data_IF_310193563794
#
_entry.id   IF_310193563794
#
_cell.length_a   1.000
_cell.length_b   1.000
_cell.length_c   1.000
_cell.angle_alpha   90.00
_cell.angle_beta   90.00
_cell.angle_gamma   90.00
#
_symmetry.space_group_name_H-M   'P 1'
#
loop_
_entity.id
_entity.type
_entity.pdbx_description
1 polymer ?
#
# COMPACT_ATOMS: atom_id res chain seq x y z
N UNK A 1 18.52 -15.84 -3.20
CA UNK A 1 19.59 -14.84 -2.65
C UNK A 1 19.01 -14.21 -2.44
N UNK A 2 17.59 -13.37 -2.90
CA UNK A 2 17.43 -12.30 -2.25
C UNK A 2 17.20 -12.10 -0.69
N UNK A 3 16.60 -13.48 0.31
CA UNK A 3 16.68 -13.54 1.49
C UNK A 3 18.01 -13.44 2.40
N UNK A 4 19.14 -14.52 1.43
CA UNK A 4 20.49 -14.50 2.34
C UNK A 4 20.93 -13.69 2.58
N UNK A 5 20.94 -13.06 0.98
CA UNK A 5 21.94 -11.46 0.70
C UNK A 5 21.23 -10.17 0.98
N UNK A 6 19.74 -10.27 1.80
CA UNK A 6 19.20 -9.34 2.66
C UNK A 6 18.87 -7.90 1.54
N UNK A 7 18.43 -8.45 0.26
CA UNK A 7 17.87 -8.03 -0.78
C UNK A 7 16.57 -7.31 -0.55
N UNK A 8 16.55 -5.94 -1.00
CA UNK A 8 14.87 -5.44 -1.31
C UNK A 8 14.32 -5.38 -2.30
N UNK A 9 13.06 -6.43 -2.32
CA UNK A 9 12.13 -6.13 -3.26
C UNK A 9 11.08 -5.44 -3.42
N UNK A 10 10.45 -5.14 -4.37
CA UNK A 10 9.56 -4.20 -4.86
C UNK A 10 8.79 -4.54 -5.82
N UNK A 11 7.43 -4.36 -6.09
CA UNK A 11 6.20 -4.72 -7.08
C UNK A 11 6.28 -4.01 -7.98
N UNK A 12 5.95 -4.42 -9.38
CA UNK A 12 6.11 -3.20 -10.53
C UNK A 12 4.92 -4.06 -11.29
N UNK A 13 3.83 -3.86 -10.69
CA UNK A 13 2.46 -4.21 -11.86
C UNK A 13 1.62 -3.13 -12.45
N UNK A 14 1.49 -1.61 -11.63
CA UNK A 14 0.88 -0.69 -12.52
C UNK A 14 1.02 -0.44 -13.33
N UNK A 15 0.29 -0.26 -13.88
CA UNK A 15 0.45 0.71 -15.30
C UNK A 15 -0.81 1.80 -15.86
N UNK A 16 -0.24 3.02 -15.96
CA UNK A 16 -1.19 4.00 -16.08
C UNK A 16 -3.09 4.06 -17.00
N UNK A 17 -2.80 2.81 -17.62
CA UNK A 17 -4.02 2.72 -18.18
C UNK A 17 -4.62 1.46 -17.91
N UNK A 18 -4.47 0.98 -16.33
CA UNK A 18 -5.01 -0.42 -16.28
C UNK A 18 -6.03 -0.12 -15.26
N UNK A 19 -5.41 1.41 -14.24
CA UNK A 19 -6.40 1.62 -12.81
C UNK A 19 -6.63 0.56 -12.20
N UNK A 20 -7.38 0.08 -11.32
CA UNK A 20 -7.34 -0.99 -10.65
C UNK A 20 -7.12 -2.34 -10.90
N UNK A 21 -6.79 -2.78 -12.41
CA UNK A 21 -6.49 -3.78 -12.82
C UNK A 21 -5.29 -4.31 -12.96
N UNK A 22 -4.46 -4.40 -11.72
CA UNK A 22 -3.44 -4.24 -12.08
C UNK A 22 -2.94 -5.16 -12.48
N UNK A 23 -3.35 -6.33 -12.50
CA UNK A 23 -2.86 -7.47 -13.38
C UNK A 23 -2.77 -7.34 -14.41
N UNK A 24 -3.82 -6.92 -15.49
CA UNK A 24 -3.49 -6.52 -16.66
C UNK A 24 -2.49 -5.37 -17.28
N UNK A 25 -1.65 -5.89 -18.43
CA UNK A 25 -0.80 -5.52 -19.16
C UNK A 25 -0.73 -5.10 -20.58
N UNK A 26 -0.48 -3.57 -20.45
CA UNK A 26 -0.78 -2.97 -21.52
C UNK A 26 0.64 -2.08 -22.20
N UNK A 27 1.38 -1.46 -21.29
CA UNK A 27 2.19 -0.62 -21.70
C UNK A 27 3.85 -1.46 -21.96
N UNK A 28 3.56 -2.70 -21.88
CA UNK A 28 5.04 -3.50 -21.66
C UNK A 28 5.04 -4.31 -23.12
N UNK A 29 5.91 -4.54 -23.99
CA UNK A 29 6.10 -5.43 -24.37
C UNK A 29 7.41 -6.43 -24.29
N UNK A 30 7.13 -7.74 -25.23
CA UNK A 30 8.28 -8.47 -24.81
C UNK A 30 8.60 -9.22 -26.07
N UNK A 31 9.58 -9.42 -26.40
CA UNK A 31 10.42 -10.10 -27.52
C UNK A 31 11.42 -11.25 -27.14
N UNK A 32 10.68 -12.55 -26.93
CA UNK A 32 11.26 -13.79 -26.52
C UNK A 32 11.69 -14.82 -27.63
N UNK A 33 13.11 -14.46 -26.91
CA UNK A 33 14.26 -15.16 -28.09
C UNK A 33 14.52 -16.45 -27.09
N UNK A 34 15.60 -17.23 -28.17
CA UNK A 34 15.71 -18.22 -27.73
C UNK A 34 16.67 -18.10 -26.41
N UNK A 35 16.91 -17.20 -25.75
CA UNK A 35 18.10 -17.33 -24.68
C UNK A 35 17.79 -16.12 -23.70
N UNK A 36 17.12 -15.19 -23.97
CA UNK A 36 16.58 -14.14 -23.71
C UNK A 36 15.44 -13.52 -23.94
N UNK A 37 14.73 -12.33 -23.23
CA UNK A 37 13.88 -11.49 -22.79
C UNK A 37 13.96 -10.24 -23.60
N UNK A 38 13.53 -9.74 -24.32
CA UNK A 38 13.63 -8.08 -24.71
C UNK A 38 12.66 -7.28 -24.11
N UNK A 39 12.75 -6.41 -23.25
CA UNK A 39 11.68 -5.80 -22.53
C UNK A 39 11.28 -4.13 -23.17
N UNK A 40 10.76 -3.68 -23.48
CA UNK A 40 10.00 -2.57 -23.24
C UNK A 40 8.61 -1.91 -23.34
N UNK A 41 8.50 -0.74 -22.11
CA UNK A 41 7.87 -0.09 -22.27
C UNK A 41 8.05 0.78 -20.71
N UNK A 42 6.78 0.40 -19.82
CA UNK A 42 6.74 1.01 -18.70
C UNK A 42 5.55 0.85 -17.59
N UNK A 43 5.92 0.96 -16.36
CA UNK A 43 5.23 0.75 -15.60
C UNK A 43 5.19 1.95 -14.04
N UNK A 44 3.51 2.59 -13.79
CA UNK A 44 3.44 3.50 -12.93
C UNK A 44 3.53 3.35 -12.04
N UNK A 45 3.74 4.05 -10.54
CA UNK A 45 3.12 3.74 -9.35
C UNK A 45 4.53 2.68 -8.69
N UNK A 46 5.57 2.56 -9.32
CA UNK A 46 6.74 1.95 -8.40
C UNK A 46 7.22 2.06 -7.59
N UNK A 47 6.78 1.75 -6.28
CA UNK A 47 7.11 2.10 -4.85
C UNK A 47 8.77 1.37 -4.87
N UNK A 48 9.78 2.01 -4.05
CA UNK A 48 10.70 2.33 -4.02
C UNK A 48 11.81 2.80 -4.86
N UNK A 49 10.98 3.47 -6.03
CA UNK A 49 12.11 3.35 -7.15
C UNK A 49 12.90 3.77 -7.09
N UNK A 50 14.01 3.13 -8.04
CA UNK A 50 15.85 3.52 -7.98
C UNK A 50 16.12 3.08 -6.44
N UNK A 51 15.58 2.53 -5.75
CA UNK A 51 16.06 1.62 -3.84
C UNK A 51 16.09 0.74 -3.92
N UNK A 52 14.52 0.03 -4.75
CA UNK A 52 15.01 -2.03 -4.59
C UNK A 52 16.15 -2.20 -5.14
N UNK A 53 16.67 -3.15 -4.65
CA UNK A 53 17.21 -4.05 -5.56
C UNK A 53 16.97 -4.95 -6.51
N UNK A 54 15.81 -4.84 -6.89
CA UNK A 54 15.03 -6.00 -7.75
C UNK A 54 13.39 -5.94 -7.94
N UNK A 55 13.11 -5.53 -8.79
CA UNK A 55 11.41 -5.22 -9.06
C UNK A 55 10.58 -6.92 -9.72
N UNK A 56 9.87 -7.03 -9.34
CA UNK A 56 8.90 -8.15 -9.42
C UNK A 56 8.05 -7.29 -10.42
N UNK A 57 7.90 -7.84 -11.81
CA UNK A 57 7.54 -7.02 -12.68
C UNK A 57 6.35 -8.25 -13.56
N UNK A 58 5.35 -7.67 -13.75
CA UNK A 58 4.17 -8.49 -14.54
C UNK A 58 4.36 -7.78 -15.83
N UNK A 59 4.32 -8.91 -16.95
CA UNK A 59 4.86 -8.87 -18.50
C UNK A 59 3.60 -9.88 -19.18
N UNK A 60 2.89 -9.65 -20.41
CA UNK A 60 2.42 -9.83 -21.04
C UNK A 60 3.06 -11.07 -21.64
N UNK A 61 2.58 -12.73 -21.75
CA UNK A 61 3.24 -13.56 -22.92
C UNK A 61 2.61 -13.64 -23.70
N UNK A 62 3.16 -14.61 -24.49
CA UNK A 62 3.10 -14.89 -26.26
C UNK A 62 1.58 -15.03 -26.59
N UNK A 63 0.71 -15.94 -25.60
CA UNK A 63 -0.80 -15.96 -25.69
C UNK A 63 -1.68 -14.89 -25.15
N UNK A 64 -2.56 -14.20 -25.47
CA UNK A 64 -2.84 -12.92 -25.46
C UNK A 64 -3.87 -13.62 -24.18
N UNK A 65 -4.06 -12.39 -23.07
CA UNK A 65 -4.43 -12.97 -21.77
C UNK A 65 -3.42 -13.54 -20.66
N UNK A 66 -2.47 -14.55 -21.19
CA UNK A 66 -1.51 -14.95 -20.12
C UNK A 66 -0.51 -13.66 -19.95
N UNK A 67 -0.07 -13.83 -18.83
CA UNK A 67 0.59 -13.18 -18.35
C UNK A 67 2.50 -13.89 -17.80
N UNK A 68 3.58 -13.43 -17.66
CA UNK A 68 4.80 -13.24 -16.51
C UNK A 68 5.34 -12.79 -15.75
N UNK A 69 5.44 -13.53 -14.68
CA UNK A 69 6.58 -12.42 -13.52
C UNK A 69 7.63 -12.70 -14.00
N UNK A 70 8.52 -11.25 -13.91
CA UNK A 70 9.93 -11.37 -13.70
C UNK A 70 10.55 -10.34 -12.69
N UNK A 71 12.13 -10.91 -12.62
CA UNK A 71 12.83 -10.04 -11.52
C UNK A 71 13.78 -9.20 -12.24
N UNK A 72 13.75 -7.60 -12.28
CA UNK A 72 14.09 -6.57 -13.11
C UNK A 72 14.93 -5.95 -11.97
N UNK A 73 16.47 -6.89 -12.39
CA UNK A 73 17.50 -6.26 -11.54
C UNK A 73 17.66 -4.99 -11.64
N UNK A 74 17.95 -3.71 -10.72
CA UNK A 74 18.02 -2.45 -10.38
C UNK A 74 19.54 -1.81 -11.81
N UNK A 75 20.15 -2.62 -11.31
CA UNK A 75 21.11 -1.99 -11.86
C UNK A 75 21.42 -2.57 -13.33
N UNK A 76 20.22 -2.80 -14.39
CA UNK A 76 19.91 -3.27 -15.08
C UNK A 76 20.29 -2.30 -16.45
N UNK A 77 20.95 -2.65 -17.54
CA UNK A 77 21.02 -2.04 -18.83
C UNK A 77 19.52 -1.62 -19.69
N UNK A 78 18.97 -0.71 -19.61
CA UNK A 78 17.89 -0.43 -19.81
C UNK A 78 17.12 0.05 -19.09
N UNK A 79 17.16 -0.06 -17.83
CA UNK A 79 16.25 0.33 -16.51
C UNK A 79 16.42 1.39 -16.48
N UNK A 80 15.65 2.63 -16.28
CA UNK A 80 16.15 3.59 -15.42
C UNK A 80 14.48 4.06 -14.91
N UNK A 81 14.39 5.37 -13.89
CA UNK A 81 13.46 5.41 -12.85
C UNK A 81 13.38 6.82 -12.77
N UNK A 82 11.82 7.45 -13.10
CA UNK A 82 11.89 9.04 -12.93
C UNK A 82 11.50 9.28 -11.30
N UNK A 83 12.29 9.56 -10.64
CA UNK A 83 12.06 9.76 -9.07
C UNK A 83 11.39 11.11 -8.84
N UNK A 84 11.68 11.96 -10.00
CA UNK A 84 11.55 13.55 -9.59
C UNK A 84 10.08 13.51 -10.20
N UNK A 85 9.55 12.46 -11.10
CA UNK A 85 7.57 12.41 -11.02
C UNK A 85 6.84 12.03 -10.12
N UNK A 86 7.55 11.64 -8.80
CA UNK A 86 7.04 11.72 -7.53
C UNK A 86 6.28 12.36 -6.60
N UNK A 87 5.14 12.97 -6.83
CA UNK A 87 4.62 14.55 -6.03
C UNK A 87 3.39 14.05 -5.45
N UNK A 88 3.51 12.98 -4.69
CA UNK A 88 2.56 12.27 -3.91
C UNK A 88 1.97 13.72 -3.15
N UNK A 89 0.45 13.72 -2.99
CA UNK A 89 0.13 14.64 -1.68
C UNK A 89 0.58 14.17 0.10
N UNK A 90 0.36 12.89 -0.06
CA UNK A 90 0.91 12.05 1.27
C UNK A 90 1.87 10.76 0.88
N UNK A 91 2.45 10.20 1.39
CA UNK A 91 2.84 8.77 1.62
C UNK A 91 4.76 8.97 0.78
N UNK A 92 4.77 10.28 1.02
CA UNK A 92 5.78 11.03 -0.22
C UNK A 92 7.57 10.60 0.30
N UNK A 93 7.80 10.06 1.17
CA UNK A 93 9.08 8.78 1.24
C UNK A 93 8.78 7.55 0.79
N UNK A 94 8.05 7.36 -0.02
CA UNK A 94 7.55 6.08 -0.91
C UNK A 94 7.91 5.92 -1.80
N UNK A 95 7.93 6.86 -2.67
CA UNK A 95 8.75 7.12 -4.38
C UNK A 95 8.15 6.58 -4.73
N UNK A 96 7.55 6.57 -5.15
CA UNK A 96 6.12 5.54 -5.98
C UNK A 96 6.30 6.41 -7.21
N UNK A 97 7.79 6.23 -8.61
CA UNK A 97 7.87 6.75 -9.74
C UNK A 97 7.44 5.76 -10.75
N UNK A 98 7.50 6.91 -11.61
CA UNK A 98 7.64 5.50 -13.15
C UNK A 98 8.72 4.92 -13.13
N UNK A 99 8.59 4.00 -13.67
CA UNK A 99 9.93 2.64 -14.18
C UNK A 99 9.17 2.91 -15.67
N UNK A 100 11.00 3.09 -16.64
CA UNK A 100 10.88 3.11 -18.29
C UNK A 100 11.89 1.87 -18.17
N UNK A 101 11.47 1.28 -19.58
CA UNK A 101 11.86 0.15 -20.04
C UNK A 101 12.06 0.14 -20.99
N UNK A 102 13.69 0.01 -21.40
CA UNK A 102 14.28 0.32 -23.01
C UNK A 102 15.24 -0.59 -23.49
N UNK A 103 14.79 -1.43 -24.48
CA UNK A 103 15.55 -2.75 -24.64
C UNK A 103 16.19 -3.62 -23.73
N UNK A 104 15.67 -4.05 -22.31
CA UNK A 104 16.20 -4.48 -21.28
C UNK A 104 16.15 -5.65 -21.68
N UNK A 105 17.27 -6.54 -21.73
CA UNK A 105 17.56 -7.80 -21.80
C UNK A 105 17.85 -8.56 -21.06
N UNK A 106 17.33 -9.26 -20.50
CA UNK A 106 17.21 -10.32 -19.26
C UNK A 106 17.25 -12.23 -19.60
N UNK A 107 17.94 -12.73 -18.99
CA UNK A 107 18.12 -14.40 -19.36
C UNK A 107 16.83 -14.53 -18.59
N UNK A 108 16.62 -15.98 -19.49
CA UNK A 108 15.28 -16.66 -18.49
C UNK A 108 15.48 -17.18 -16.87
N UNK A 109 16.19 -17.13 -16.44
CA UNK A 109 16.80 -17.36 -14.71
C UNK A 109 15.95 -16.20 -14.25
N UNK A 110 15.78 -14.92 -14.36
CA UNK A 110 14.96 -13.76 -14.04
C UNK A 110 13.55 -14.05 -14.15
N UNK A 111 13.30 -15.52 -15.04
CA UNK A 111 11.65 -15.24 -14.82
C UNK A 111 11.27 -15.86 -13.90
N UNK A 112 10.26 -15.70 -13.32
CA UNK A 112 10.05 -16.22 -11.68
C UNK A 112 8.15 -17.27 -12.08
N UNK A 113 8.72 -18.36 -11.81
CA UNK A 113 7.57 -19.34 -11.94
C UNK A 113 7.43 -20.50 -13.08
N UNK A 114 6.51 -20.64 -13.34
CA UNK A 114 6.18 -21.42 -14.95
C UNK A 114 5.93 -20.52 -15.75
N UNK A 115 5.59 -20.58 -17.29
CA UNK A 115 5.70 -19.94 -18.53
C UNK A 115 4.05 -19.67 -18.21
N UNK A 116 3.73 -18.70 -18.79
CA UNK A 116 2.36 -18.01 -19.41
C UNK A 116 1.30 -17.87 -17.69
N UNK A 117 2.02 -18.17 -16.48
CA UNK A 117 1.57 -18.29 -15.49
C UNK A 117 1.47 -16.82 -14.67
N UNK A 118 1.93 -15.99 -14.89
CA UNK A 118 1.92 -14.58 -14.19
C UNK A 118 0.92 -14.22 -13.30
N UNK A 119 -0.06 -14.11 -13.89
CA UNK A 119 -1.25 -13.91 -12.89
C UNK A 119 -1.84 -14.51 -11.60
N UNK A 120 -1.47 -16.25 -11.97
CA UNK A 120 -1.63 -17.42 -10.93
C UNK A 120 -0.93 -17.03 -9.57
N UNK A 121 0.57 -16.85 -10.21
CA UNK A 121 1.84 -16.52 -9.45
C UNK A 121 1.56 -15.07 -8.17
N UNK A 122 1.01 -14.21 -8.91
CA UNK A 122 0.56 -12.41 -8.73
C UNK A 122 -0.45 -12.92 -7.80
N UNK A 123 -1.22 -13.36 -7.49
CA UNK A 123 -1.92 -14.14 -6.64
C UNK A 123 -1.33 -14.31 -4.86
N UNK A 124 -0.25 -14.81 -5.06
CA UNK A 124 0.14 -15.66 -3.74
C UNK A 124 0.44 -14.65 -3.33
N UNK A 125 1.53 -13.25 -3.56
CA UNK A 125 1.55 -12.21 -2.40
C UNK A 125 0.39 -11.70 -1.97
N UNK A 126 -0.97 -11.86 -2.69
CA UNK A 126 -1.99 -10.41 -2.48
C UNK A 126 -3.04 -10.63 -1.12
N UNK A 127 -3.34 -11.69 -0.68
CA UNK A 127 -3.17 -11.87 1.09
C UNK A 127 -2.33 -10.95 2.18
N UNK A 128 -0.69 -11.24 2.11
CA UNK A 128 0.10 -10.68 2.55
C UNK A 128 -0.20 -8.74 2.20
N UNK A 129 -0.25 -8.98 1.17
CA UNK A 129 -0.22 -7.53 0.75
C UNK A 129 -1.14 -6.72 1.23
N UNK A 130 -2.28 -7.05 1.11
CA UNK A 130 -3.58 -6.22 1.73
C UNK A 130 -3.43 -6.46 3.00
N UNK A 131 -3.02 -7.35 3.69
CA UNK A 131 -3.24 -7.20 5.10
C UNK A 131 -1.60 -6.49 5.92
N UNK A 132 -0.68 -6.24 5.31
CA UNK A 132 0.12 -5.42 5.40
C UNK A 132 -0.66 -3.94 5.29
N UNK A 133 -1.35 -3.97 4.27
CA UNK A 133 -1.41 -2.11 3.95
C UNK A 133 -2.90 -1.99 5.24
N UNK A 134 -3.60 -3.00 5.59
CA UNK A 134 -4.17 -2.93 6.51
C UNK A 134 -3.39 -2.43 7.75
N UNK A 135 -1.98 -3.10 8.14
CA UNK A 135 -1.46 -2.82 9.40
C UNK A 135 -0.55 -1.55 9.40
N UNK A 136 -0.06 -1.23 8.16
CA UNK A 136 0.01 0.28 8.16
C UNK A 136 -0.91 1.56 8.56
N UNK A 137 -2.02 1.60 7.97
CA UNK A 137 -3.24 2.29 8.64
C UNK A 137 -3.58 2.08 10.05
N UNK A 138 -3.64 0.92 10.36
CA UNK A 138 -3.46 0.72 11.58
C UNK A 138 -2.33 1.37 12.68
N UNK A 139 -1.45 1.12 12.07
CA UNK A 139 -0.46 2.01 12.57
C UNK A 139 -0.12 3.24 12.50
N UNK A 140 -1.39 4.51 11.73
CA UNK A 140 -1.47 5.52 11.21
C UNK A 140 -2.07 5.98 12.35
N UNK A 141 -3.18 5.26 12.59
CA UNK A 141 -4.27 5.62 13.45
C UNK A 141 -3.86 5.59 14.66
N UNK A 142 -2.97 4.59 15.32
CA UNK A 142 -2.56 4.88 16.51
C UNK A 142 -1.13 6.05 16.50
N UNK A 143 -0.49 6.07 15.43
CA UNK A 143 0.13 7.51 15.76
C UNK A 143 -0.58 8.85 15.94
N UNK A 144 -1.52 8.97 14.94
CA UNK A 144 -2.70 9.96 15.15
C UNK A 144 -3.17 10.02 17.27
N UNK A 145 -3.57 8.80 17.44
CA UNK A 145 -3.89 9.05 18.35
C UNK A 145 -2.70 9.06 19.90
N UNK A 146 -2.01 8.94 19.23
CA UNK A 146 -0.50 8.99 20.39
C UNK A 146 -0.13 10.70 20.38
N UNK A 147 -0.24 11.58 19.08
CA UNK A 147 0.14 12.79 18.78
C UNK A 147 -1.35 13.56 19.43
N UNK A 148 -2.53 13.04 19.58
CA UNK A 148 -3.50 14.00 19.33
C UNK A 148 -3.59 13.98 21.21
N UNK A 149 -3.33 12.96 21.69
CA UNK A 149 -3.27 12.30 23.36
C UNK A 149 -1.98 13.75 24.01
N UNK A 150 -0.98 13.42 23.43
CA UNK A 150 0.19 14.00 23.64
C UNK A 150 -0.02 16.08 23.64
N UNK A 151 -0.53 16.00 22.67
CA UNK A 151 -0.87 17.56 22.21
C UNK A 151 -1.78 18.21 23.48
N UNK A 152 -3.16 17.13 23.49
CA UNK A 152 -3.83 17.78 24.50
C UNK A 152 -4.00 17.89 26.45
N UNK A 153 -3.25 17.26 26.24
CA UNK A 153 -2.23 16.69 28.06
C UNK A 153 -1.39 17.87 28.03
N UNK A 154 -0.68 18.21 26.83
CA UNK A 154 0.62 19.08 27.10
C UNK A 154 0.27 20.38 27.24
N UNK A 155 -1.03 20.90 26.57
CA UNK A 155 -1.16 22.34 25.97
C UNK A 155 -2.33 22.94 27.28
N UNK A 156 -2.07 23.61 28.71
CA UNK A 156 -2.35 24.28 29.69
C UNK A 156 -3.08 25.35 29.16
N UNK A 157 -4.36 25.87 30.36
CA UNK A 157 -5.11 27.01 30.38
C UNK A 157 -4.48 27.61 31.23
N UNK A 158 -4.52 29.25 31.14
CA UNK A 158 -3.82 30.12 32.80
C UNK A 158 -4.47 29.36 34.30
N UNK A 159 -5.83 28.48 33.93
CA UNK A 159 -6.67 27.97 35.35
C UNK A 159 -6.04 26.95 35.75
N UNK A 160 -5.17 26.43 34.97
CA UNK A 160 -4.30 24.70 35.28
C UNK A 160 -4.78 23.87 34.61
N UNK A 161 -6.01 23.99 33.51
CA UNK A 161 -6.90 22.96 32.99
C UNK A 161 -5.91 22.24 31.82
N UNK A 162 -6.07 21.21 31.75
CA UNK A 162 -5.37 20.89 29.98
C UNK A 162 -6.52 21.37 28.93
N UNK A 163 -6.07 21.20 27.86
CA UNK A 163 -7.00 20.83 26.55
C UNK A 163 -8.15 19.73 26.85
N UNK A 164 -7.08 18.43 27.19
CA UNK A 164 -7.75 16.82 27.45
C UNK A 164 -8.58 17.21 28.78
N UNK A 165 -9.35 18.11 29.42
CA UNK A 165 -9.94 18.15 30.23
C UNK A 165 -11.46 18.65 29.67
N UNK A 166 -11.64 19.06 28.20
CA UNK A 166 -12.91 19.63 27.88
C UNK A 166 -13.28 18.51 27.36
N UNK A 167 -14.74 18.12 27.09
CA UNK A 167 -15.71 16.89 27.28
C UNK A 167 -15.44 17.00 26.23
N UNK A 168 -16.17 18.13 24.69
CA UNK A 168 -15.76 17.49 23.57
C UNK A 168 -14.23 16.91 23.10
N UNK A 169 -13.45 16.96 23.42
CA UNK A 169 -11.94 16.65 23.13
C UNK A 169 -12.27 15.35 23.41
N UNK A 170 -12.31 15.32 24.76
CA UNK A 170 -11.99 13.66 25.69
C UNK A 170 -13.50 12.95 24.68
N UNK A 171 -14.71 13.11 24.15
CA UNK A 171 -15.54 12.32 22.81
C UNK A 171 -14.45 12.06 21.87
N UNK A 172 -14.24 12.83 21.34
CA UNK A 172 -13.01 13.15 19.96
C UNK A 172 -12.09 12.08 20.14
N UNK A 173 -11.59 12.19 21.54
CA UNK A 173 -10.12 11.25 21.76
C UNK A 173 -11.00 9.59 21.99
N UNK A 174 -11.80 9.41 22.22
CA UNK A 174 -12.62 8.31 22.67
C UNK A 174 -13.17 7.76 21.21
N UNK A 175 -13.10 8.49 20.48
CA UNK A 175 -13.67 8.04 18.85
C UNK A 175 -12.46 7.90 18.18
N UNK A 176 -11.51 8.29 18.26
CA UNK A 176 -10.24 8.05 17.62
C UNK A 176 -9.18 6.43 17.96
N UNK A 177 -9.74 6.35 20.04
CA UNK A 177 -8.92 5.42 20.46
C UNK A 177 -10.41 4.15 20.35
N UNK A 178 -11.64 4.28 19.60
CA UNK A 178 -12.47 2.57 19.73
C UNK A 178 -12.41 2.19 17.99
N UNK A 179 -12.06 3.43 17.27
CA UNK A 179 -11.22 2.79 15.79
C UNK A 179 -9.94 2.94 15.29
N UNK A 180 -9.03 2.88 16.58
CA UNK A 180 -8.08 2.80 16.26
C UNK A 180 -7.86 1.14 17.03
N UNK A 181 -8.32 0.83 17.90
CA UNK A 181 -7.93 -0.70 18.66
C UNK A 181 -9.13 -1.45 17.73
N UNK A 182 -10.14 -1.07 16.97
CA UNK A 182 -11.16 -2.07 16.04
C UNK A 182 -10.07 -2.10 14.86
N UNK A 183 -9.31 -1.28 14.51
CA UNK A 183 -8.12 -1.86 13.45
C UNK A 183 -7.19 -2.72 13.69
N UNK A 184 -6.87 -2.46 14.81
CA UNK A 184 -5.43 -3.21 14.90
C UNK A 184 -6.24 -4.46 15.30
N UNK A 185 -7.36 -4.47 15.96
CA UNK A 185 -7.53 -6.37 16.42
C UNK A 185 -7.84 -6.75 14.86
N UNK A 186 -8.51 -6.02 13.93
CA UNK A 186 -9.32 -6.83 12.83
C UNK A 186 -7.94 -7.15 11.84
N UNK A 187 -7.10 -6.40 12.03
CA UNK A 187 -5.77 -6.71 10.63
C UNK A 187 -5.03 -7.56 11.50
N UNK A 188 -5.13 -7.75 12.95
CA UNK A 188 -4.21 -8.84 13.60
C UNK A 188 -5.34 -10.24 13.78
N UNK A 189 -6.39 -10.17 13.88
CA UNK A 189 -7.33 -10.97 13.09
C UNK A 189 -7.17 -11.66 11.89
N UNK A 190 -7.26 -11.06 11.23
CA UNK A 190 -6.91 -11.36 9.74
C UNK A 190 -5.75 -11.85 9.43
N UNK A 191 -4.51 -12.02 10.45
CA UNK A 191 -3.10 -12.01 10.08
C UNK A 191 -3.22 -13.81 10.89
N UNK A 192 -4.23 -13.73 11.90
CA UNK A 192 -4.07 -15.10 12.35
C UNK A 192 -4.84 -15.97 11.75
N UNK A 193 -6.23 -15.45 11.22
CA UNK A 193 -7.07 -16.32 10.42
C UNK A 193 -6.62 -16.97 9.04
N UNK A 194 -5.47 -16.15 8.31
CA UNK A 194 -4.30 -16.46 7.69
C UNK A 194 -3.53 -17.57 7.55
N UNK A 195 -3.00 -17.60 8.89
CA UNK A 195 -1.94 -18.01 9.55
C UNK A 195 -2.67 -19.55 9.87
N UNK A 196 -3.84 -19.54 10.00
CA UNK A 196 -4.55 -20.53 10.71
C UNK A 196 -5.05 -21.36 9.55
N UNK A 197 -5.02 -20.91 7.96
CA UNK A 197 -6.46 -21.73 7.07
C UNK A 197 -7.51 -21.49 6.99
N UNK A 198 -8.05 -20.32 7.79
CA UNK A 198 -9.67 -20.52 8.07
C UNK A 198 -10.08 -20.34 6.61
N UNK A 199 -11.04 -20.83 6.72
CA UNK A 199 -11.96 -20.60 5.64
C UNK A 199 -12.11 -19.24 5.48
N UNK A 200 -12.93 -18.08 6.08
CA UNK A 200 -12.59 -16.51 6.10
C UNK A 200 -11.60 -16.09 5.69
N UNK A 201 -10.42 -16.48 6.00
CA UNK A 201 -9.42 -15.60 6.42
C UNK A 201 -9.01 -14.40 4.90
N UNK A 202 -9.23 -15.10 3.80
CA UNK A 202 -9.44 -14.13 2.90
C UNK A 202 -10.46 -12.55 3.22
N UNK A 203 -11.92 -13.04 3.28
CA UNK A 203 -12.54 -12.24 3.78
C UNK A 203 -12.52 -11.31 5.21
N UNK A 204 -11.74 -11.89 6.20
CA UNK A 204 -10.94 -11.07 7.11
C UNK A 204 -9.66 -9.99 6.86
N UNK A 205 -8.91 -10.28 6.15
CA UNK A 205 -8.02 -9.67 5.18
C UNK A 205 -8.61 -8.41 4.07
N UNK A 206 -9.07 -8.46 3.48
CA UNK A 206 -10.38 -7.51 2.48
C UNK A 206 -10.80 -6.71 3.28
N UNK A 207 -11.72 -7.03 4.48
CA UNK A 207 -12.78 -6.30 5.80
C UNK A 207 -11.77 -5.89 6.79
N UNK A 208 -10.44 -6.02 7.26
CA UNK A 208 -9.97 -5.13 7.65
C UNK A 208 -8.73 -4.23 6.92
N UNK A 209 -8.48 -4.44 5.88
CA UNK A 209 -8.09 -3.53 4.98
C UNK A 209 -9.14 -2.30 4.63
N UNK A 210 -10.35 -2.55 4.20
CA UNK A 210 -11.19 -1.44 3.86
C UNK A 210 -11.16 -0.77 4.91
N UNK A 211 -11.66 -1.50 6.30
CA UNK A 211 -11.98 -0.83 7.24
C UNK A 211 -10.80 0.45 7.87
N UNK A 212 -9.81 -0.43 7.86
CA UNK A 212 -8.37 0.25 8.63
C UNK A 212 -8.15 1.57 7.47
N UNK A 213 -8.64 1.74 6.24
CA UNK A 213 -8.38 3.10 5.26
C UNK A 213 -9.46 3.96 5.59
N UNK A 214 -10.92 3.56 5.79
CA UNK A 214 -11.61 4.07 5.79
C UNK A 214 -11.64 4.87 7.29
N UNK A 215 -11.42 4.17 8.66
CA UNK A 215 -11.37 5.15 9.76
C UNK A 215 -9.90 5.73 10.06
N UNK A 216 -8.67 5.31 9.21
CA UNK A 216 -7.59 5.93 9.50
C UNK A 216 -8.07 7.86 9.49
N UNK A 217 -8.87 7.71 8.50
CA UNK A 217 -8.96 9.43 7.39
C UNK A 217 -9.76 10.00 8.57
N UNK A 218 -10.78 9.42 9.40
CA UNK A 218 -11.96 9.65 9.85
C UNK A 218 -10.93 10.01 11.44
N UNK A 219 -9.83 9.43 12.18
CA UNK A 219 -9.40 9.57 13.05
C UNK A 219 -7.92 10.63 12.66
N UNK A 220 -7.53 11.33 11.25
CA UNK A 220 -6.80 12.23 10.94
C UNK A 220 -7.71 13.18 10.92
N UNK A 221 -9.12 13.75 10.64
CA UNK A 221 -9.85 14.66 11.12
C UNK A 221 -9.95 14.92 12.18
N UNK A 222 -10.82 13.75 13.09
CA UNK A 222 -10.72 14.25 14.22
C UNK A 222 -9.24 15.10 15.09
N UNK A 223 -8.15 14.09 14.40
CA UNK A 223 -6.66 14.69 15.22
C UNK A 223 -6.55 16.32 14.83
N UNK A 224 -6.74 16.49 13.77
CA UNK A 224 -6.74 17.55 13.19
C UNK A 224 -7.81 18.35 13.95
N UNK A 225 -8.86 18.43 14.56
CA UNK A 225 -9.67 19.49 15.47
C UNK A 225 -9.35 19.37 16.36
N UNK A 226 -9.32 18.26 16.99
CA UNK A 226 -8.55 18.68 18.64
C UNK A 226 -7.32 19.06 18.74
N UNK A 227 -6.40 19.02 17.72
CA UNK A 227 -4.92 19.65 17.70
C UNK A 227 -5.01 21.49 16.76
N UNK A 228 -6.25 21.60 16.93
CA UNK A 228 -6.80 22.58 16.40
C UNK A 228 -5.20 23.52 15.52
N UNK A 229 -5.41 24.90 15.22
CA UNK A 229 -4.44 25.60 14.42
C UNK A 229 -3.24 25.01 14.04
N UNK A 230 -2.58 24.62 15.73
CA UNK A 230 -1.07 23.78 15.70
C UNK A 230 -1.17 22.70 14.58
N UNK A 231 -2.04 21.99 14.18
CA UNK A 231 -2.41 20.90 13.85
C UNK A 231 -2.22 20.78 12.18
N UNK A 232 -2.72 22.32 11.84
CA UNK A 232 -3.02 22.59 10.21
C UNK A 232 -1.35 23.30 9.71
N UNK A 233 -0.45 23.44 11.06
CA UNK A 233 0.77 23.93 10.39
C UNK A 233 1.85 22.70 9.95
N UNK A 234 2.63 23.04 9.12
CA UNK A 234 3.67 21.70 8.39
C UNK A 234 4.96 21.77 9.85
N UNK A 235 4.69 22.68 11.23
CA UNK A 235 6.01 22.03 12.26
C UNK A 235 5.77 20.29 12.79
N UNK A 236 4.17 20.30 12.62
CA UNK A 236 3.46 19.18 12.86
C UNK A 236 3.35 17.90 12.49
N UNK A 237 3.10 17.03 13.50
CA UNK A 237 3.23 15.47 12.25
C UNK A 237 1.53 15.46 11.67
N UNK A 238 0.61 15.93 12.77
CA UNK A 238 -0.88 15.98 12.28
C UNK A 238 -1.21 15.93 10.79
N UNK A 239 -1.02 17.07 10.28
CA UNK A 239 -0.91 17.56 9.24
C UNK A 239 -0.40 16.28 7.69
N UNK A 240 0.80 15.70 8.10
CA UNK A 240 1.60 14.88 7.28
C UNK A 240 0.29 13.47 7.36
N UNK A 241 -0.12 13.15 8.51
CA UNK A 241 -1.07 12.13 9.09
C UNK A 241 -2.17 12.21 8.30
N UNK A 242 -2.72 13.12 8.12
CA UNK A 242 -3.83 13.69 7.17
C UNK A 242 -3.76 13.49 5.67
N UNK A 243 -2.45 13.64 5.46
CA UNK A 243 -2.26 13.59 4.11
C UNK A 243 -1.68 12.01 3.35
N UNK A 244 -1.03 11.24 4.41
CA UNK A 244 -0.74 10.12 4.35
C UNK A 244 -2.24 9.17 4.43
N UNK A 245 -3.27 9.55 5.61
CA UNK A 245 -4.56 8.88 5.26
C UNK A 245 -4.97 8.46 4.03
N UNK A 246 -4.93 9.54 3.36
CA UNK A 246 -6.05 9.71 1.91
C UNK A 246 -5.48 8.76 0.91
N UNK A 247 -3.90 8.60 0.86
CA UNK A 247 -3.68 7.41 0.08
C UNK A 247 -4.14 5.97 0.40
N UNK A 248 -4.64 5.36 1.83
CA UNK A 248 -5.67 4.10 2.17
C UNK A 248 -6.84 3.97 1.12
N UNK A 249 -7.66 5.32 0.86
CA UNK A 249 -8.92 5.35 -0.43
C UNK A 249 -8.41 4.99 -1.68
N UNK A 250 -7.57 5.47 -2.04
CA UNK A 250 -6.84 5.31 -3.68
C UNK A 250 -5.85 4.25 -3.66
N UNK A 251 -5.04 3.92 -2.99
CA UNK A 251 -4.00 3.15 -3.37
C UNK A 251 -4.56 0.95 -3.68
N UNK A 252 -3.92 1.12 -4.77
CA UNK A 252 -4.64 0.22 -5.04
C UNK A 252 -4.41 -1.33 -4.22
N UNK A 253 -5.93 -2.70 -4.10
CA UNK A 253 -6.70 -2.27 -4.41
C UNK A 253 -7.65 -0.97 -3.91
N UNK A 254 -8.24 -0.09 -4.10
CA UNK A 254 -8.98 0.69 -3.35
C UNK A 254 -10.22 0.18 -2.86
N UNK A 255 -10.43 1.37 -1.90
CA UNK A 255 -11.63 1.59 -0.77
C UNK A 255 -13.06 0.79 -1.41
N UNK A 256 -13.57 1.48 -2.66
CA UNK A 256 -14.48 0.99 -2.90
C UNK A 256 -14.49 -0.50 -4.00
N UNK A 257 -13.10 -1.28 -4.37
CA UNK A 257 -13.10 -2.34 -4.82
C UNK A 257 -13.39 -3.33 -3.67
N UNK A 258 -12.35 -2.72 -2.39
CA UNK A 258 -12.39 -3.65 -1.19
C UNK A 258 -13.95 -4.02 -0.71
N UNK A 259 -14.59 -2.59 -0.37
CA UNK A 259 -15.65 -2.75 -0.03
C UNK A 259 -17.21 -3.83 -1.13
N UNK A 260 -16.64 -3.55 -2.42
CA UNK A 260 -17.45 -4.26 -3.41
C UNK A 260 -17.08 -5.73 -3.36
N UNK A 261 -16.13 -6.67 -2.99
CA UNK A 261 -15.57 -7.64 -2.55
C UNK A 261 -15.60 -8.01 -1.38
N UNK A 262 -15.58 -7.20 -0.13
CA UNK A 262 -16.22 -8.04 0.97
C UNK A 262 -17.55 -8.48 1.08
N UNK A 263 -18.77 -7.39 0.12
CA UNK A 263 -20.38 -7.61 -0.26
C UNK A 263 -19.91 -8.79 -0.74
N UNK A 264 -19.42 -9.15 -2.08
CA UNK A 264 -19.39 -9.93 -2.73
C UNK A 264 -19.40 -11.70 -2.08
N UNK A 265 -17.87 -11.55 -1.30
CA UNK A 265 -17.56 -12.60 -0.30
C UNK A 265 -18.38 -13.12 0.61
N UNK A 266 -19.27 -11.95 1.13
CA UNK A 266 -20.08 -12.55 1.98
C UNK A 266 -21.55 -13.13 1.48
N UNK A 267 -22.22 -12.60 0.16
CA UNK A 267 -23.20 -13.20 -0.49
C UNK A 267 -22.86 -14.47 -1.24
N UNK A 268 -22.26 -14.97 -1.39
CA UNK A 268 -21.54 -16.21 -2.30
C UNK A 268 -21.01 -17.45 -1.07
N UNK A 269 -21.23 -17.25 0.17
CA UNK A 269 -21.24 -18.12 1.34
C UNK A 269 -22.62 -19.24 1.24
#
# INVERSE_FOLDING_TARGET
>A
EVVYNKKMLALAYSESGTGTNFMNTTEITVDFQEKFALFNGKKSMVTSGNYADYYVTLVPYKIVGETEQWLFPLHSNGLTFSTSTWNGLGMRSNISCEMCINNLKLDYHYRIGAEGKGNEQAQSPVPFFINGLAAVYSGLSQAILDEAVTHTTNRKYPDGKSLSDIETVQLHLAEIFKNTKASVLLSRNAAESFAKEEEDAFLNIVSARAFSCDKVIENARLGMRVCGGKAYNRYGNMERFLRDSLAGQVMAPGLDFLNILTGQLISNK
#
